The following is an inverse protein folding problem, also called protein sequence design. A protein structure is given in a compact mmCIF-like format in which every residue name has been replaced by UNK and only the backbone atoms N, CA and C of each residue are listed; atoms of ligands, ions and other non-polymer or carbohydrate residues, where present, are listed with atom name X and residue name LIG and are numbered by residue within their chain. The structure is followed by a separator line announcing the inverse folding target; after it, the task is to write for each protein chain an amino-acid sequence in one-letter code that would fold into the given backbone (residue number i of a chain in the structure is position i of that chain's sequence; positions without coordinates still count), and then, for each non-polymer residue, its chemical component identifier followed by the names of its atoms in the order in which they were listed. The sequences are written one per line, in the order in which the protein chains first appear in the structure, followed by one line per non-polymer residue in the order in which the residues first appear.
data_IF_104691959103
#
_entry.id   IF_104691959103
#
_cell.length_a   1.000
_cell.length_b   1.000
_cell.length_c   1.000
_cell.angle_alpha   90.00
_cell.angle_beta   90.00
_cell.angle_gamma   90.00
#
_symmetry.space_group_name_H-M   'P 1'
#
loop_
_entity.id
_entity.type
_entity.pdbx_description
1 polymer ?
#
# COMPACT_ATOMS: atom_id res chain seq x y z
N UNK A 1 43.63 -46.47 -24.84
CA UNK A 1 43.94 -45.17 -23.60
C UNK A 1 43.48 -45.85 -22.97
N UNK A 2 42.40 -46.89 -22.27
CA UNK A 2 42.10 -48.08 -21.06
C UNK A 2 43.47 -48.51 -20.36
N UNK A 3 44.46 -49.38 -21.41
CA UNK A 3 45.01 -49.99 -21.03
C UNK A 3 46.48 -49.30 -20.35
N UNK A 4 46.17 -48.08 -20.47
CA UNK A 4 47.00 -47.31 -19.73
C UNK A 4 47.09 -46.72 -18.40
N UNK A 5 45.70 -46.84 -18.41
CA UNK A 5 44.98 -45.90 -16.97
C UNK A 5 44.97 -47.31 -16.41
N UNK A 6 45.05 -48.80 -17.05
CA UNK A 6 45.01 -49.91 -15.98
C UNK A 6 46.25 -50.24 -15.30
N UNK A 7 47.17 -49.54 -16.25
CA UNK A 7 48.34 -50.09 -15.77
C UNK A 7 49.21 -49.36 -14.92
N UNK A 8 48.47 -47.47 -14.86
CA UNK A 8 49.16 -46.82 -13.95
C UNK A 8 48.10 -47.39 -12.26
N UNK A 9 46.44 -47.79 -12.84
CA UNK A 9 46.41 -48.40 -11.49
C UNK A 9 46.93 -49.98 -10.97
N UNK A 10 47.70 -50.15 -11.79
CA UNK A 10 48.33 -51.56 -11.24
C UNK A 10 49.63 -51.53 -11.00
N UNK A 11 50.27 -50.29 -10.86
CA UNK A 11 51.64 -50.12 -10.52
C UNK A 11 51.48 -49.02 -9.38
N UNK A 12 50.54 -48.00 -8.61
CA UNK A 12 50.22 -47.29 -7.81
C UNK A 12 49.49 -47.92 -6.88
N UNK A 13 49.38 -49.19 -7.03
CA UNK A 13 48.50 -50.50 -6.16
C UNK A 13 46.98 -50.00 -5.43
N UNK A 14 46.07 -49.38 -6.53
CA UNK A 14 44.67 -48.74 -6.32
C UNK A 14 44.05 -50.36 -6.68
N UNK A 15 44.48 -51.10 -7.50
CA UNK A 15 44.07 -52.42 -7.75
C UNK A 15 43.97 -53.34 -6.42
N UNK A 16 44.92 -53.26 -6.10
CA UNK A 16 45.22 -54.19 -4.61
C UNK A 16 43.43 -53.68 -3.35
N UNK A 17 43.72 -52.57 -3.46
CA UNK A 17 42.33 -51.94 -2.85
C UNK A 17 41.11 -51.89 -3.52
N UNK A 18 40.94 -51.95 -5.04
CA UNK A 18 39.52 -52.63 -5.23
C UNK A 18 39.49 -53.71 -5.31
N UNK A 19 40.57 -54.96 -5.59
CA UNK A 19 39.96 -56.20 -5.39
C UNK A 19 39.92 -56.43 -3.90
N UNK A 20 40.42 -55.82 -2.77
CA UNK A 20 40.34 -56.23 -1.87
C UNK A 20 39.05 -55.36 -1.20
N UNK A 21 37.97 -54.87 -1.86
CA UNK A 21 36.94 -54.54 -1.91
C UNK A 21 35.92 -55.29 -2.21
N UNK A 22 35.63 -56.42 -2.85
CA UNK A 22 35.32 -57.30 -3.48
C UNK A 22 34.88 -58.86 -3.44
N UNK A 23 34.98 -58.74 -2.34
CA UNK A 23 35.24 -60.61 -1.36
C UNK A 23 34.35 -60.29 0.07
N UNK A 24 32.79 -60.24 -1.11
CA UNK A 24 32.06 -60.81 -0.17
C UNK A 24 30.34 -60.65 -0.73
N UNK A 25 29.29 -61.33 -1.69
CA UNK A 25 28.39 -61.03 -2.39
C UNK A 25 27.66 -61.28 -1.77
N UNK A 26 27.37 -61.38 -0.21
CA UNK A 26 26.35 -61.44 0.69
C UNK A 26 26.13 -60.49 1.81
N UNK A 27 27.60 -58.89 1.78
CA UNK A 27 27.01 -57.47 2.54
C UNK A 27 26.16 -56.53 2.32
N UNK A 28 25.50 -56.72 3.22
CA UNK A 28 24.50 -55.43 3.18
C UNK A 28 25.06 -54.84 2.35
N UNK A 29 24.61 -53.40 2.32
CA UNK A 29 24.55 -52.17 1.37
C UNK A 29 25.30 -50.84 2.25
N UNK A 30 24.98 -51.10 3.76
CA UNK A 30 25.64 -50.30 4.92
C UNK A 30 27.06 -51.00 4.96
N UNK A 31 27.61 -51.99 4.73
CA UNK A 31 28.84 -53.04 5.03
C UNK A 31 29.85 -52.43 3.77
N UNK A 32 29.03 -52.37 2.37
CA UNK A 32 29.73 -52.00 1.10
C UNK A 32 30.21 -50.40 1.16
N UNK A 33 29.45 -49.49 1.60
CA UNK A 33 29.74 -48.07 1.75
C UNK A 33 30.58 -47.84 2.74
N UNK A 34 30.40 -48.82 4.16
CA UNK A 34 31.56 -48.36 5.44
C UNK A 34 33.11 -48.98 4.26
N UNK A 35 32.99 -49.82 3.42
CA UNK A 35 34.10 -50.78 3.13
C UNK A 35 34.65 -49.53 2.01
N UNK A 36 33.86 -49.14 1.38
CA UNK A 36 34.04 -47.61 0.22
C UNK A 36 35.05 -46.12 1.24
N UNK A 37 33.95 -46.05 1.97
CA UNK A 37 34.67 -45.10 3.09
C UNK A 37 35.98 -45.39 3.84
N UNK A 38 36.81 -46.54 3.83
CA UNK A 38 37.78 -46.98 4.20
C UNK A 38 39.21 -47.25 3.11
N UNK A 39 38.76 -47.06 2.04
CA UNK A 39 39.99 -47.07 0.30
C UNK A 39 39.95 -45.77 0.43
N UNK A 40 38.81 -44.87 0.45
CA UNK A 40 39.35 -43.15 1.15
C UNK A 40 40.03 -42.97 1.99
N UNK A 41 39.72 -43.52 3.17
CA UNK A 41 40.87 -42.63 3.82
C UNK A 41 42.18 -43.36 3.82
N UNK A 42 42.50 -44.53 3.11
CA UNK A 42 44.10 -44.71 2.78
C UNK A 42 44.45 -43.63 1.41
N UNK A 43 43.57 -43.71 0.63
CA UNK A 43 44.08 -42.36 -0.78
C UNK A 43 44.10 -41.73 -0.04
N UNK A 44 43.21 -40.58 1.05
CA UNK A 44 43.04 -39.61 1.60
C UNK A 44 44.90 -39.44 2.17
N UNK A 45 45.41 -40.04 2.90
CA UNK A 45 46.85 -40.26 3.43
C UNK A 45 47.78 -39.64 2.30
N UNK A 46 47.59 -40.43 1.62
CA UNK A 46 48.90 -40.14 0.27
C UNK A 46 48.15 -39.04 -0.58
N UNK A 47 47.02 -39.22 -0.79
CA UNK A 47 47.03 -37.45 -1.65
C UNK A 47 47.08 -36.67 -0.21
N UNK A 48 47.00 -36.37 0.67
CA UNK A 48 47.35 -35.36 1.78
C UNK A 48 48.65 -35.32 1.55
N UNK A 49 49.90 -35.80 1.77
CA UNK A 49 51.23 -35.71 1.26
C UNK A 49 51.46 -35.12 -0.12
N UNK A 50 50.73 -35.33 -0.81
CA UNK A 50 51.34 -35.08 -2.69
C UNK A 50 50.42 -33.19 -2.49
N UNK A 51 49.40 -33.35 -1.79
CA UNK A 51 48.97 -31.67 -1.44
C UNK A 51 49.82 -30.93 -0.90
N UNK A 52 50.01 -31.70 0.37
CA UNK A 52 51.07 -31.05 1.26
C UNK A 52 52.84 -30.32 0.12
N UNK A 53 53.46 -31.24 -0.54
CA UNK A 53 54.08 -30.92 -1.42
C UNK A 53 53.89 -29.80 -2.53
N UNK A 54 52.59 -30.09 -2.98
CA UNK A 54 52.17 -28.71 -3.85
C UNK A 54 51.54 -27.82 -2.81
N UNK A 55 51.02 -27.48 -1.74
CA UNK A 55 50.93 -26.37 -0.93
C UNK A 55 52.54 -25.66 -1.12
N UNK A 56 53.59 -26.17 -0.67
CA UNK A 56 55.15 -26.33 -0.22
C UNK A 56 55.81 -25.69 -1.40
N UNK A 57 55.38 -25.90 -2.23
CA UNK A 57 55.63 -25.62 -4.23
C UNK A 57 54.82 -24.50 -3.97
N UNK A 58 53.67 -24.25 -4.35
CA UNK A 58 53.16 -23.09 -4.48
C UNK A 58 53.50 -21.60 -3.78
N UNK A 59 53.93 -22.30 -1.88
CA UNK A 59 54.19 -21.04 -0.88
C UNK A 59 55.41 -21.14 -1.70
N UNK A 60 56.60 -21.38 -2.05
CA UNK A 60 57.93 -20.58 -2.50
C UNK A 60 57.85 -19.64 -3.89
N UNK A 61 56.80 -20.45 -4.83
CA UNK A 61 56.51 -19.58 -5.64
C UNK A 61 56.16 -18.15 -5.73
N UNK A 62 54.74 -18.40 -4.41
CA UNK A 62 54.32 -16.97 -4.29
C UNK A 62 55.11 -15.88 -3.47
N UNK A 63 56.09 -16.61 -2.38
CA UNK A 63 57.09 -15.93 -1.92
C UNK A 63 58.02 -15.56 -2.87
N UNK A 64 58.73 -16.15 -4.52
CA UNK A 64 59.50 -15.76 -4.97
C UNK A 64 58.85 -14.42 -5.75
N UNK A 65 57.28 -14.12 -6.20
CA UNK A 65 56.32 -13.35 -6.81
C UNK A 65 56.52 -12.40 -6.25
N UNK A 66 56.44 -12.29 -4.62
CA UNK A 66 55.99 -11.34 -3.46
C UNK A 66 57.34 -10.37 -3.33
N UNK A 67 58.37 -11.30 -4.07
CA UNK A 67 59.48 -10.68 -3.09
C UNK A 67 60.58 -9.96 -4.85
N UNK A 68 60.14 -10.22 -5.76
CA UNK A 68 60.79 -10.03 -7.29
C UNK A 68 59.61 -9.34 -8.09
N UNK A 69 58.47 -8.99 -8.14
CA UNK A 69 57.78 -8.81 -8.91
C UNK A 69 57.54 -7.23 -8.42
N UNK A 70 57.00 -6.37 -9.35
CA UNK A 70 56.64 -4.76 -9.06
C UNK A 70 55.13 -4.96 -7.87
N UNK A 71 54.75 -3.87 -7.66
CA UNK A 71 53.06 -3.99 -6.89
C UNK A 71 52.30 -3.73 -8.17
N UNK A 72 53.02 -2.83 -8.77
CA UNK A 72 52.11 -2.29 -10.40
C UNK A 72 51.53 -3.66 -11.29
N UNK A 73 52.78 -4.70 -11.26
CA UNK A 73 52.44 -5.83 -12.14
C UNK A 73 51.65 -6.86 -11.57
N UNK A 74 51.75 -6.85 -10.19
CA UNK A 74 51.03 -7.58 -9.55
C UNK A 74 49.41 -7.52 -9.70
N UNK A 75 49.09 -5.98 -9.80
CA UNK A 75 48.08 -5.18 -9.42
C UNK A 75 47.36 -5.85 -10.69
N UNK A 76 48.37 -5.48 -12.09
CA UNK A 76 47.79 -5.84 -13.34
C UNK A 76 47.20 -6.86 -13.75
N UNK A 77 48.17 -8.28 -13.17
CA UNK A 77 47.72 -9.42 -13.24
C UNK A 77 46.91 -10.51 -12.85
N UNK A 78 46.58 -9.73 -11.51
CA UNK A 78 45.27 -10.44 -10.44
C UNK A 78 44.32 -9.64 -10.26
N UNK A 79 44.13 -8.14 -10.85
CA UNK A 79 43.45 -7.41 -10.52
C UNK A 79 43.23 -6.70 -9.75
N UNK A 80 43.21 -6.93 -8.59
CA UNK A 80 43.66 -7.05 -7.18
C UNK A 80 44.59 -5.58 -6.90
N UNK A 81 43.76 -4.59 -6.33
CA UNK A 81 44.17 -3.73 -5.59
C UNK A 81 45.47 -3.66 -4.62
N UNK A 82 46.15 -3.34 -5.34
CA UNK A 82 47.53 -3.80 -4.26
C UNK A 82 47.81 -2.43 -2.99
N UNK A 83 47.30 -2.54 -2.01
CA UNK A 83 47.61 -1.57 -1.01
C UNK A 83 48.85 -1.31 -0.34
N UNK A 84 48.91 -0.27 0.33
CA UNK A 84 50.88 0.45 0.61
C UNK A 84 50.98 -0.51 2.17
N UNK A 85 49.99 -1.19 2.32
CA UNK A 85 50.22 -1.85 3.85
C UNK A 85 50.62 -4.08 3.17
N UNK A 86 49.76 -3.89 1.98
CA UNK A 86 50.42 -5.19 1.22
C UNK A 86 51.85 -5.07 1.22
N UNK A 87 52.33 -4.31 0.47
CA UNK A 87 53.73 -4.28 -0.09
C UNK A 87 54.74 -4.29 1.12
N UNK A 88 54.15 -3.53 2.11
CA UNK A 88 54.72 -3.77 3.70
C UNK A 88 54.92 -5.50 3.78
N UNK A 89 54.05 -5.89 4.07
CA UNK A 89 53.86 -6.91 4.25
C UNK A 89 55.05 -7.84 3.38
N UNK A 90 54.95 -7.75 1.91
CA UNK A 90 55.26 -8.78 0.53
C UNK A 90 57.11 -8.39 0.89
N UNK A 91 57.46 -7.36 0.86
CA UNK A 91 58.48 -6.38 1.33
C UNK A 91 59.58 -6.96 2.52
N UNK A 92 58.70 -7.72 3.64
CA UNK A 92 59.11 -8.25 4.98
C UNK A 92 59.73 -9.79 4.71
N UNK A 93 60.36 -10.34 4.82
CA UNK A 93 61.09 -11.57 4.88
C UNK A 93 60.27 -12.37 6.08
N UNK A 94 60.07 -11.89 6.75
CA UNK A 94 59.42 -12.57 8.02
C UNK A 94 57.76 -12.38 7.68
N UNK A 95 57.50 -11.60 7.32
CA UNK A 95 56.24 -10.85 6.82
C UNK A 95 55.46 -11.44 5.85
N UNK A 96 56.23 -11.72 4.85
CA UNK A 96 55.75 -13.16 3.79
C UNK A 96 55.27 -14.54 4.35
N UNK A 97 56.72 -15.29 5.12
CA UNK A 97 56.60 -16.41 5.44
C UNK A 97 54.85 -16.48 6.52
N UNK A 98 54.50 -15.54 7.17
CA UNK A 98 53.47 -16.00 7.85
C UNK A 98 52.18 -15.04 7.09
N UNK A 99 52.23 -14.17 6.33
CA UNK A 99 51.31 -13.77 5.22
C UNK A 99 50.91 -14.72 4.16
N UNK A 100 51.94 -15.55 3.48
CA UNK A 100 51.23 -16.23 2.22
C UNK A 100 51.04 -17.54 2.83
N UNK A 101 49.22 -18.03 2.96
CA UNK A 101 49.23 -19.36 3.12
C UNK A 101 48.05 -19.65 1.53
N UNK A 102 48.26 -20.90 1.46
CA UNK A 102 47.93 -21.96 0.33
C UNK A 102 46.66 -22.52 0.97
N UNK A 103 45.58 -22.49 0.41
CA UNK A 103 44.42 -23.39 0.93
C UNK A 103 44.92 -24.39 -0.46
N UNK A 104 44.96 -25.96 -0.19
CA UNK A 104 44.77 -26.52 -1.10
C UNK A 104 43.62 -27.84 -1.23
N UNK A 105 42.43 -27.32 -0.69
CA UNK A 105 41.16 -28.03 -0.85
C UNK A 105 40.67 -28.19 -1.99
N UNK A 106 40.99 -28.11 -2.97
CA UNK A 106 40.93 -28.32 -4.12
C UNK A 106 41.15 -29.69 -4.93
N UNK A 107 42.19 -30.65 -4.26
CA UNK A 107 42.58 -31.47 -5.09
C UNK A 107 42.24 -33.28 -3.49
N UNK A 108 41.40 -33.24 -3.28
CA UNK A 108 40.88 -34.13 -2.74
C UNK A 108 39.66 -34.84 -3.16
N UNK A 109 39.54 -35.82 -3.91
CA UNK A 109 38.77 -35.89 -4.05
C UNK A 109 37.61 -36.50 -3.28
N UNK A 110 36.87 -35.37 -2.93
CA UNK A 110 35.68 -35.66 -1.72
C UNK A 110 34.59 -36.28 -2.46
N UNK A 111 34.19 -36.85 -1.99
CA UNK A 111 33.06 -37.88 -2.63
C UNK A 111 31.79 -36.83 -2.65
N UNK A 112 31.50 -36.79 -3.75
CA UNK A 112 30.36 -35.79 -4.41
C UNK A 112 28.90 -36.15 -3.85
N UNK A 113 28.91 -37.35 -3.67
CA UNK A 113 27.43 -37.73 -3.12
C UNK A 113 27.69 -37.57 -1.59
N UNK A 114 28.52 -37.65 -0.52
CA UNK A 114 28.49 -37.14 0.91
C UNK A 114 28.09 -35.85 1.11
N UNK A 115 29.22 -35.17 0.07
CA UNK A 115 28.65 -33.44 0.06
C UNK A 115 27.94 -32.57 -0.44
N UNK A 116 26.85 -33.43 -1.08
CA UNK A 116 25.70 -33.26 -1.47
C UNK A 116 24.63 -33.78 -0.95
N UNK A 117 24.87 -34.34 0.27
CA UNK A 117 23.84 -35.21 1.47
C UNK A 117 23.83 -34.15 2.76
N UNK A 118 25.13 -33.82 2.45
CA UNK A 118 25.48 -32.91 3.71
C UNK A 118 24.84 -31.68 3.41
N UNK A 119 25.30 -30.94 1.94
CA UNK A 119 24.71 -29.76 1.44
C UNK A 119 22.68 -30.13 1.67
N UNK A 120 21.99 -31.07 1.06
CA UNK A 120 20.63 -31.41 1.23
C UNK A 120 20.10 -31.08 2.83
N UNK A 121 20.81 -32.08 3.22
CA UNK A 121 21.04 -31.50 4.74
C UNK A 121 20.47 -30.48 5.68
N UNK A 122 21.52 -29.79 5.22
CA UNK A 122 21.59 -28.26 5.80
C UNK A 122 20.37 -27.50 4.93
N UNK A 123 20.14 -27.55 3.87
CA UNK A 123 18.65 -27.28 3.46
C UNK A 123 17.65 -27.02 3.84
N UNK A 124 18.06 -28.53 3.98
CA UNK A 124 16.61 -29.10 4.75
C UNK A 124 16.25 -28.34 6.01
N UNK A 125 17.40 -28.33 7.11
CA UNK A 125 17.54 -27.80 8.28
C UNK A 125 17.24 -26.54 8.20
N UNK A 126 17.41 -25.88 7.76
CA UNK A 126 17.39 -23.81 7.36
C UNK A 126 15.98 -23.84 6.86
N UNK A 127 15.37 -24.89 6.40
CA UNK A 127 14.07 -24.35 5.37
C UNK A 127 13.30 -25.11 7.05
N UNK A 128 13.46 -25.99 7.23
CA UNK A 128 12.25 -26.18 8.61
C UNK A 128 12.22 -25.56 9.51
N UNK A 129 13.57 -24.00 9.94
CA UNK A 129 14.24 -23.75 11.38
C UNK A 129 12.94 -22.75 10.80
N UNK A 130 13.11 -21.91 9.34
CA UNK A 130 12.86 -20.63 8.33
C UNK A 130 11.25 -20.94 9.23
N UNK A 131 10.46 -22.31 8.20
CA UNK A 131 9.13 -22.19 8.52
C UNK A 131 8.70 -21.97 9.73
N UNK A 132 9.19 -22.65 11.18
CA UNK A 132 9.30 -22.80 12.67
C UNK A 132 8.98 -21.25 13.35
N UNK A 133 9.84 -20.36 12.69
CA UNK A 133 10.12 -19.02 13.18
C UNK A 133 9.51 -17.62 12.42
N UNK A 134 9.62 -17.75 11.39
CA UNK A 134 8.33 -16.90 10.63
C UNK A 134 7.00 -16.06 11.31
N UNK A 135 6.65 -17.44 11.87
CA UNK A 135 5.05 -16.72 12.48
C UNK A 135 5.74 -16.29 13.96
N UNK A 136 6.54 -16.62 14.37
CA UNK A 136 6.74 -16.41 15.57
C UNK A 136 7.68 -14.77 15.63
N UNK A 137 8.20 -14.56 14.45
CA UNK A 137 8.99 -13.21 14.30
C UNK A 137 7.68 -12.19 13.62
N UNK A 138 6.72 -12.70 13.14
CA UNK A 138 5.43 -12.19 12.41
C UNK A 138 4.28 -11.53 13.73
N UNK A 139 4.27 -12.30 14.83
CA UNK A 139 4.03 -12.10 16.17
C UNK A 139 4.65 -11.03 17.20
N UNK A 140 5.91 -11.60 16.71
CA UNK A 140 6.41 -10.22 18.03
C UNK A 140 6.89 -11.55 18.87
N UNK A 141 6.45 -12.32 18.44
CA UNK A 141 7.33 -13.21 20.11
C UNK A 141 8.56 -13.54 20.01
N UNK A 142 9.12 -13.85 18.57
CA UNK A 142 10.75 -13.80 18.08
C UNK A 142 11.14 -12.22 18.14
N UNK A 143 12.70 -11.69 17.93
CA UNK A 143 12.92 -10.98 17.58
C UNK A 143 14.05 -11.42 16.29
N UNK A 144 13.83 -10.38 15.06
CA UNK A 144 14.68 -10.49 13.93
C UNK A 144 16.29 -10.97 13.87
N UNK A 145 16.83 -10.46 14.72
CA UNK A 145 18.39 -10.59 15.23
C UNK A 145 18.76 -12.24 15.58
N UNK A 146 17.93 -12.44 16.42
CA UNK A 146 18.09 -13.95 17.24
C UNK A 146 17.79 -14.71 16.10
N UNK A 147 16.95 -14.68 14.86
CA UNK A 147 16.83 -15.62 14.34
C UNK A 147 17.98 -15.88 13.12
N UNK A 148 18.08 -14.74 12.96
CA UNK A 148 19.28 -14.41 11.97
C UNK A 148 20.24 -14.88 12.52
N UNK A 149 21.22 -14.30 13.67
CA UNK A 149 22.13 -15.05 14.04
C UNK A 149 21.92 -16.44 14.54
N UNK A 150 20.84 -16.91 15.04
CA UNK A 150 20.60 -18.57 14.89
C UNK A 150 21.26 -19.08 13.62
N UNK A 151 20.49 -18.98 12.48
CA UNK A 151 20.72 -18.87 11.00
C UNK A 151 22.07 -19.18 10.76
N UNK A 152 22.52 -18.24 11.36
CA UNK A 152 23.84 -17.61 10.65
C UNK A 152 25.00 -18.46 11.33
N UNK A 153 24.86 -18.85 12.75
CA UNK A 153 25.37 -20.19 13.41
C UNK A 153 25.04 -21.35 13.01
N UNK A 154 24.04 -21.87 12.09
CA UNK A 154 23.86 -23.12 11.88
C UNK A 154 24.77 -22.86 10.91
N UNK A 155 24.71 -22.13 9.87
CA UNK A 155 24.94 -22.30 8.96
C UNK A 155 26.58 -22.28 8.92
N UNK A 156 27.76 -21.47 9.81
CA UNK A 156 28.93 -21.30 9.74
C UNK A 156 29.45 -22.91 9.93
N UNK A 157 28.72 -23.52 10.49
CA UNK A 157 29.01 -25.36 10.52
C UNK A 157 29.69 -25.98 9.51
N UNK A 158 28.84 -25.71 8.35
CA UNK A 158 29.13 -26.28 6.93
C UNK A 158 30.10 -25.82 6.34
N UNK A 159 31.34 -26.65 5.64
CA UNK A 159 32.20 -26.31 4.60
C UNK A 159 31.95 -24.99 3.70
N UNK A 160 30.54 -25.38 3.07
CA UNK A 160 30.23 -24.27 2.27
C UNK A 160 29.48 -22.91 2.76
N UNK A 161 29.16 -22.81 3.99
CA UNK A 161 28.55 -22.24 4.90
C UNK A 161 29.13 -20.44 4.53
N UNK A 162 30.20 -20.05 4.28
CA UNK A 162 30.58 -18.93 3.98
C UNK A 162 29.35 -18.50 2.96
N UNK A 163 29.26 -18.94 1.40
CA UNK A 163 28.38 -18.76 0.89
C UNK A 163 26.84 -18.19 1.26
N UNK A 164 26.50 -18.94 2.02
CA UNK A 164 25.14 -18.85 2.96
C UNK A 164 25.41 -17.85 3.52
N UNK A 165 26.23 -17.63 4.55
CA UNK A 165 26.38 -16.65 5.61
C UNK A 165 26.12 -15.01 5.11
N UNK A 166 26.82 -14.52 3.78
CA UNK A 166 26.04 -13.73 2.69
C UNK A 166 24.70 -13.41 2.76
N UNK A 167 24.51 -14.87 2.48
CA UNK A 167 22.73 -14.64 1.88
C UNK A 167 21.93 -14.48 3.33
N UNK A 168 22.17 -15.20 4.77
CA UNK A 168 21.68 -14.84 5.77
C UNK A 168 21.83 -13.85 6.21
N UNK A 169 22.83 -12.82 5.79
CA UNK A 169 22.61 -11.52 6.51
C UNK A 169 22.04 -10.36 5.75
N UNK A 170 21.50 -10.90 4.08
CA UNK A 170 20.37 -10.41 3.23
C UNK A 170 19.37 -10.74 3.29
N UNK A 171 19.01 -11.86 4.84
CA UNK A 171 17.84 -11.89 5.29
C UNK A 171 16.92 -11.41 6.03
N UNK A 172 17.83 -10.78 6.82
CA UNK A 172 17.65 -9.42 7.87
C UNK A 172 16.91 -8.53 7.69
N UNK A 173 17.13 -7.26 6.87
CA UNK A 173 16.84 -6.41 6.21
C UNK A 173 15.15 -7.03 5.76
N UNK A 174 15.10 -7.90 5.12
CA UNK A 174 14.01 -8.38 4.25
C UNK A 174 12.67 -8.98 5.66
N UNK A 175 13.01 -9.21 6.40
CA UNK A 175 12.68 -9.74 7.43
C UNK A 175 11.76 -8.70 8.58
N UNK A 176 12.88 -8.36 8.64
CA UNK A 176 12.74 -6.66 9.35
C UNK A 176 11.21 -5.88 8.50
N UNK A 177 11.36 -6.09 7.30
CA UNK A 177 10.78 -4.74 6.34
C UNK A 177 9.42 -5.28 6.17
N UNK A 178 9.32 -6.59 6.62
CA UNK A 178 8.10 -7.33 6.51
C UNK A 178 7.18 -7.44 7.93
N UNK A 179 7.90 -7.64 8.74
CA UNK A 179 7.48 -6.79 10.50
C UNK A 179 7.00 -5.41 10.19
N UNK A 180 7.84 -4.96 9.44
CA UNK A 180 7.51 -2.99 9.86
C UNK A 180 6.36 -2.73 8.84
N UNK A 181 6.43 -3.70 7.72
CA UNK A 181 5.22 -3.42 6.60
C UNK A 181 3.82 -4.50 7.55
N UNK A 182 3.62 -5.27 8.00
CA UNK A 182 2.41 -5.75 8.80
C UNK A 182 2.32 -4.75 10.17
N UNK A 183 2.93 -4.50 10.39
CA UNK A 183 2.66 -3.41 12.01
C UNK A 183 2.20 -2.42 11.31
N UNK A 184 2.63 -1.33 10.77
CA UNK A 184 2.31 -0.32 10.24
C UNK A 184 1.08 -0.64 9.06
N UNK A 185 0.68 -1.78 8.75
CA UNK A 185 -0.71 -1.99 7.68
C UNK A 185 -1.65 -2.44 9.10
N UNK A 186 -1.16 -3.07 10.26
CA UNK A 186 -2.15 -3.24 11.47
C UNK A 186 -2.58 -1.84 12.60
N UNK A 187 -1.16 -1.15 12.45
CA UNK A 187 -2.08 0.42 12.94
C UNK A 187 -2.66 1.06 11.87
N UNK A 188 -2.52 1.37 10.84
CA UNK A 188 -3.08 2.03 9.49
C UNK A 188 -4.90 1.32 9.67
N UNK A 189 -5.04 -0.01 9.81
CA UNK A 189 -5.83 -0.82 9.99
C UNK A 189 -7.13 -0.33 10.96
N UNK A 190 -6.22 -0.27 12.01
CA UNK A 190 -6.78 0.58 13.94
C UNK A 190 -7.35 1.59 13.19
N UNK A 191 -6.01 2.56 12.66
CA UNK A 191 -6.63 4.00 12.42
C UNK A 191 -7.65 4.29 11.72
N UNK A 192 -7.72 3.35 10.30
CA UNK A 192 -9.07 3.88 9.68
C UNK A 192 -10.29 3.68 10.22
N UNK A 193 -10.18 1.89 11.15
CA UNK A 193 -11.36 1.92 11.60
C UNK A 193 -11.84 2.89 12.39
N UNK A 194 -10.88 3.42 13.89
CA UNK A 194 -11.40 4.72 14.42
C UNK A 194 -11.61 5.81 13.68
N UNK A 195 -11.24 5.98 12.87
CA UNK A 195 -11.43 7.19 11.58
C UNK A 195 -13.03 6.89 11.41
N UNK A 196 -13.48 5.29 10.94
CA UNK A 196 -14.56 5.13 10.07
C UNK A 196 -15.91 5.33 11.17
N UNK A 197 -15.07 5.11 12.13
CA UNK A 197 -16.00 4.86 13.70
C UNK A 197 -16.61 5.79 13.79
N UNK A 198 -15.41 7.22 13.96
CA UNK A 198 -15.42 8.63 13.93
C UNK A 198 -16.70 9.48 13.07
N UNK A 199 -16.08 9.74 11.75
CA UNK A 199 -17.29 9.58 10.17
C UNK A 199 -18.41 9.32 10.29
N UNK A 200 -18.85 7.92 11.15
CA UNK A 200 -20.08 7.58 11.23
C UNK A 200 -21.29 8.15 12.32
N UNK A 201 -20.07 8.44 13.37
CA UNK A 201 -20.66 9.30 14.35
C UNK A 201 -20.76 10.70 13.75
N UNK A 202 -20.16 11.39 13.00
CA UNK A 202 -19.87 12.66 12.67
C UNK A 202 -21.54 12.61 11.30
N UNK A 203 -21.28 12.01 10.07
CA UNK A 203 -22.26 11.87 9.23
C UNK A 203 -23.57 11.70 10.13
N UNK A 204 -23.92 10.88 10.85
CA UNK A 204 -24.98 10.54 11.99
C UNK A 204 -25.52 12.13 12.77
N UNK A 205 -24.56 12.59 12.91
CA UNK A 205 -24.80 14.26 13.64
C UNK A 205 -24.98 15.57 12.37
N UNK A 206 -24.60 15.41 10.98
CA UNK A 206 -24.78 16.13 10.21
C UNK A 206 -26.17 15.94 9.39
N UNK A 207 -26.59 14.29 9.65
CA UNK A 207 -28.25 14.46 8.97
C UNK A 207 -29.19 14.43 9.89
N UNK A 208 -28.84 14.87 11.38
CA UNK A 208 -29.86 15.47 12.15
C UNK A 208 -29.94 16.68 12.38
N UNK A 209 -28.66 17.46 11.99
CA UNK A 209 -28.42 18.78 11.87
C UNK A 209 -29.52 19.38 10.70
N UNK A 210 -29.27 18.48 9.65
CA UNK A 210 -29.78 18.83 8.06
C UNK A 210 -31.43 18.54 8.66
N UNK A 211 -31.86 17.59 9.31
CA UNK A 211 -33.34 17.82 9.05
C UNK A 211 -33.75 18.79 10.12
N UNK A 212 -32.83 19.00 10.86
CA UNK A 212 -33.31 20.12 11.47
C UNK A 212 -33.47 21.52 10.82
N UNK A 213 -32.55 21.90 9.64
CA UNK A 213 -32.73 23.00 8.96
C UNK A 213 -33.67 22.68 7.93
N UNK A 214 -33.83 21.80 7.17
CA UNK A 214 -34.86 21.59 6.40
C UNK A 214 -36.45 21.87 7.13
N UNK A 215 -36.62 21.27 8.50
CA UNK A 215 -37.78 21.58 9.20
C UNK A 215 -38.43 22.82 9.66
N UNK A 216 -36.55 23.82 10.41
CA UNK A 216 -36.89 25.37 9.93
C UNK A 216 -36.99 26.00 8.71
N UNK A 217 -36.55 25.40 7.68
CA UNK A 217 -36.72 26.02 6.35
C UNK A 217 -38.39 25.90 6.22
N UNK A 218 -38.75 24.65 5.99
CA UNK A 218 -40.25 24.76 5.59
C UNK A 218 -41.37 25.06 6.50
N UNK A 219 -40.97 25.55 8.18
CA UNK A 219 -41.88 26.41 8.74
C UNK A 219 -41.90 27.98 8.36
N UNK A 220 -40.64 28.51 7.97
CA UNK A 220 -40.56 29.68 7.83
C UNK A 220 -40.78 29.77 6.25
N UNK A 221 -40.93 29.04 5.46
CA UNK A 221 -41.59 29.44 4.47
C UNK A 221 -42.94 29.25 4.14
N UNK A 222 -43.76 28.50 5.66
CA UNK A 222 -44.90 28.81 5.78
C UNK A 222 -45.14 29.75 6.28
N UNK A 223 -44.80 30.66 6.79
CA UNK A 223 -44.81 31.30 7.68
C UNK A 223 -44.54 32.52 6.83
N UNK A 224 -43.93 32.60 5.57
CA UNK A 224 -43.47 33.79 4.75
C UNK A 224 -45.43 33.34 3.54
N UNK A 225 -45.77 32.40 3.41
CA UNK A 225 -46.63 32.19 2.80
C UNK A 225 -48.12 32.53 3.33
N UNK A 226 -48.14 32.60 4.89
CA UNK A 226 -48.91 33.62 5.58
C UNK A 226 -49.17 35.08 5.89
N UNK A 227 -48.02 35.02 5.66
CA UNK A 227 -47.94 36.97 5.57
C UNK A 227 -48.25 37.33 4.31
N UNK A 228 -47.81 36.70 3.00
CA UNK A 228 -48.22 37.15 1.91
C UNK A 228 -49.82 37.33 1.79
N UNK A 229 -50.36 35.90 2.15
CA UNK A 229 -51.73 35.65 1.77
C UNK A 229 -52.39 36.70 3.23
N UNK A 230 -52.34 37.58 4.04
CA UNK A 230 -52.80 38.25 5.03
C UNK A 230 -52.64 39.68 4.12
N UNK A 231 -51.47 39.88 3.59
CA UNK A 231 -50.97 41.15 2.77
C UNK A 231 -51.88 41.00 1.70
N UNK A 232 -52.34 40.16 0.74
CA UNK A 232 -53.41 40.21 -0.59
C UNK A 232 -54.80 39.92 0.23
N UNK A 233 -55.07 39.61 1.10
CA UNK A 233 -56.26 39.63 2.39
C UNK A 233 -57.23 41.11 2.39
N UNK A 234 -55.96 41.41 2.76
CA UNK A 234 -56.55 43.17 2.87
C UNK A 234 -56.42 43.92 1.97
N UNK A 235 -55.58 43.84 1.20
CA UNK A 235 -55.37 44.34 -0.25
C UNK A 235 -56.85 44.60 -0.90
N UNK A 236 -57.07 43.09 -1.53
CA UNK A 236 -58.42 42.71 -1.94
C UNK A 236 -59.50 43.09 -1.08
N UNK A 237 -59.62 43.13 0.07
CA UNK A 237 -60.97 44.03 0.89
C UNK A 237 -60.54 45.49 0.71
N UNK A 238 -59.68 45.75 0.76
CA UNK A 238 -59.35 47.51 0.27
C UNK A 238 -60.14 47.73 -0.56
N UNK A 239 -59.90 46.80 -2.43
CA UNK A 239 -60.02 47.21 -3.42
C UNK A 239 -61.50 47.12 -3.36
N UNK A 240 -62.31 46.12 -2.57
CA UNK A 240 -63.72 45.93 -2.54
C UNK A 240 -64.72 46.72 -1.93
N UNK A 241 -64.07 47.36 -0.59
CA UNK A 241 -64.64 48.51 -0.15
C UNK A 241 -64.31 49.74 -1.29
N UNK A 242 -63.86 50.06 -1.18
CA UNK A 242 -63.57 51.19 -2.92
C UNK A 242 -63.78 51.52 -3.44
N UNK A 243 -64.46 49.98 -4.32
CA UNK A 243 -65.22 49.99 -5.13
C UNK A 243 -66.90 49.76 -4.53
N UNK A 244 -67.11 49.30 -3.63
CA UNK A 244 -68.47 49.79 -2.91
C UNK A 244 -68.85 50.86 -3.08
N UNK A 245 -67.70 51.82 -2.46
CA UNK A 245 -67.89 53.40 -2.02
C UNK A 245 -68.13 54.07 -3.35
N UNK A 246 -67.59 53.48 -4.40
CA UNK A 246 -67.50 54.36 -6.35
C UNK A 246 -69.10 53.83 -6.20
N UNK A 247 -69.33 52.44 -6.23
CA UNK A 247 -71.25 52.47 -6.07
C UNK A 247 -71.93 53.35 -5.71
N UNK A 248 -72.37 53.51 -4.84
CA UNK A 248 -73.11 54.03 -3.73
C UNK A 248 -72.48 56.26 -3.95
N UNK A 249 -71.38 56.24 -4.24
CA UNK A 249 -71.42 57.62 -4.74
C UNK A 249 -71.72 57.73 -6.21
N UNK A 250 -71.64 56.97 -7.13
CA UNK A 250 -72.54 56.60 -8.58
C UNK A 250 -74.03 56.90 -8.64
N UNK A 251 -74.92 55.98 -7.75
CA UNK A 251 -76.25 55.99 -7.31
C UNK A 251 -77.11 57.44 -6.59
N UNK A 252 -75.69 57.84 -5.36
CA UNK A 252 -76.50 59.06 -4.94
C UNK A 252 -76.67 60.43 -6.20
N UNK A 253 -75.22 60.25 -6.80
CA UNK A 253 -75.61 61.61 -8.27
C UNK A 253 -76.41 61.26 -9.10
N UNK A 254 -76.51 59.64 -9.43
CA UNK A 254 -77.89 59.63 -10.26
C UNK A 254 -79.23 60.04 -10.07
N UNK A 255 -79.02 59.70 -8.35
CA UNK A 255 -80.53 59.88 -7.35
C UNK A 255 -80.66 61.64 -7.66
N UNK A 256 -79.77 62.43 -7.55
CA UNK A 256 -79.55 63.36 -7.58
C UNK A 256 -79.97 64.15 -8.67
N UNK A 257 -79.41 64.44 -10.14
CA UNK A 257 -79.93 64.30 -11.36
C UNK A 257 -81.20 64.01 -11.48
N UNK A 258 -81.91 62.71 -11.11
CA UNK A 258 -83.39 62.49 -12.06
C UNK A 258 -84.21 63.48 -10.41
N UNK A 259 -83.88 63.55 -9.44
CA UNK A 259 -84.76 64.58 -9.06
C UNK A 259 -84.99 66.25 -9.69
N UNK A 260 -83.49 66.62 -9.54
CA UNK A 260 -83.44 68.00 -10.42
C UNK A 260 -84.29 68.02 -12.12
N UNK A 261 -84.55 66.73 -12.91
CA UNK A 261 -84.99 66.59 -13.98
C UNK A 261 -86.73 66.39 -13.69
N UNK A 262 -87.21 66.05 -13.17
CA UNK A 262 -88.81 65.76 -12.04
C UNK A 262 -88.91 67.29 -11.74
N UNK A 263 -88.23 67.98 -11.43
CA UNK A 263 -88.16 69.39 -10.51
C UNK A 263 -88.34 69.99 -11.88
N UNK A 264 -88.04 69.92 -12.90
CA UNK A 264 -87.52 70.64 -14.34
C UNK A 264 -89.40 71.16 -14.83
N UNK A 265 -89.57 69.21 -15.25
CA UNK A 265 -90.88 68.82 -15.72
C UNK A 265 -92.08 69.50 -15.21
N UNK A 266 -91.90 69.57 -13.65
CA UNK A 266 -93.27 69.87 -12.97
C UNK A 266 -93.25 71.18 -13.13
N UNK A 267 -92.02 71.89 -13.34
CA UNK A 267 -91.98 73.58 -13.57
C UNK A 267 -92.82 74.28 -15.03
N UNK A 268 -92.67 73.23 -16.11
CA UNK A 268 -92.69 73.26 -17.67
C UNK A 268 -94.46 72.71 -17.35
N UNK A 269 -94.59 72.03 -16.82
CA UNK A 269 -96.22 71.37 -16.38
C UNK A 269 -97.29 72.72 -16.20
N UNK A 270 -96.54 73.58 -15.12
CA UNK A 270 -97.13 74.81 -13.97
C UNK A 270 -97.06 75.83 -15.36
N UNK A 271 -96.32 76.35 -16.37
CA UNK A 271 -96.44 77.25 -17.44
C UNK A 271 -97.08 77.23 -18.19
N UNK A 272 -97.35 75.50 -18.64
CA UNK A 272 -98.41 75.81 -19.05
C UNK A 272 -100.36 75.81 -19.02
N UNK A 273 -100.18 75.32 -17.72
CA UNK A 273 -101.66 75.91 -17.02
C UNK A 273 -101.80 77.13 -16.96
N UNK A 274 -101.26 77.92 -16.99
CA UNK A 274 -101.01 79.42 -16.50
C UNK A 274 -101.53 80.22 -18.08
N UNK A 275 -100.79 79.56 -18.83
CA UNK A 275 -101.48 79.75 -19.97
C UNK A 275 -102.85 79.45 -20.89
N UNK A 276 -103.42 78.43 -20.40
CA UNK A 276 -104.70 78.11 -20.43
C UNK A 276 -105.65 78.45 -19.53
N UNK A 277 -105.37 78.93 -18.40
CA UNK A 277 -106.36 80.05 -17.45
C UNK A 277 -106.42 81.63 -18.41
N UNK A 278 -105.32 81.51 -19.01
CA UNK A 278 -105.58 83.18 -19.45
C UNK A 278 -106.24 83.18 -21.03
N UNK A 279 -106.42 82.02 -21.70
CA UNK A 279 -106.83 82.39 -22.93
C UNK A 279 -108.77 81.91 -22.76
N UNK A 280 -109.03 81.49 -21.19
CA UNK A 280 -110.73 81.13 -20.68
C UNK A 280 -110.74 82.42 -19.84
N UNK A 281 -109.92 83.64 -20.14
CA UNK A 281 -110.78 84.72 -19.21
C UNK A 281 -110.69 86.00 -20.36
N UNK A 282 -109.92 85.97 -21.31
CA UNK A 282 -110.49 86.79 -22.31
C UNK A 282 -111.98 86.15 -23.49
N UNK A 283 -112.50 85.41 -23.79
CA UNK A 283 -113.32 84.76 -24.39
C UNK A 283 -114.96 85.31 -23.24
N UNK A 284 -114.73 85.62 -21.77
CA UNK A 284 -115.88 85.52 -21.36
C UNK A 284 -116.02 87.49 -20.44
N UNK A 285 -115.72 88.13 -22.16
CA UNK A 285 -115.59 89.55 -21.48
C UNK A 285 -115.99 90.28 -23.38
N UNK A 286 -116.63 89.47 -23.63
CA UNK A 286 -116.99 90.76 -25.13
C UNK A 286 -118.46 89.88 -25.31
N UNK A 287 -119.50 89.36 -25.02
CA UNK A 287 -120.81 88.92 -24.80
C UNK A 287 -121.66 89.03 -24.12
N UNK A 288 -121.83 90.61 -23.22
CA UNK A 288 -122.37 90.81 -22.34
C UNK A 288 -122.68 92.10 -22.11
N UNK A 289 -123.76 92.85 -23.02
CA UNK A 289 -124.77 93.88 -23.89
C UNK A 289 -124.72 94.27 -24.61
N UNK A 290 -126.37 94.45 -25.20
CA UNK A 290 -126.34 95.12 -26.29
C UNK A 290 -127.52 93.94 -26.83
#
# INVERSE_FOLDING_TARGET
SEGVKQQIYEILGISDIIRGANTRASESATAQNLKGQWANVRLREDTSDVARLWKDVFRIMAEIMAEHFDPMQLQLMTGIEVTPEMVEIMRSDIGRSFAVDIETDSTIATDDEADRAETMELVTTINGYLEQTIPAVQSGALPVNFVTETLTFMVSKFKNGKQLEDVVAELQPHLEGLVNFQQQMQQMQEQMGQMQEGLMQKDQQLQQAGQQIEGMGKELQKFNERKEGREDAKTRSEIENTQSDNQRDGISTMADAKQKAADTDLKGAQADKVRSETEIGVLQAFTGNG
#
